data_IF_985782042925
#
_entry.id   IF_985782042925
#
_cell.length_a   1.000
_cell.length_b   1.000
_cell.length_c   1.000
_cell.angle_alpha   90.00
_cell.angle_beta   90.00
_cell.angle_gamma   90.00
#
_symmetry.space_group_name_H-M   'P 1'
#
loop_
_entity.id
_entity.type
_entity.pdbx_description
1 polymer ?
#
# COMPACT_ATOMS: atom_id res chain seq x y z
N UNK A 1 -7.90 -50.26 16.65
CA UNK A 1 -7.91 -50.59 15.47
C UNK A 1 -7.98 -49.71 14.42
N UNK A 2 -6.49 -50.03 13.69
CA UNK A 2 -6.27 -49.01 12.86
C UNK A 2 -6.17 -49.35 11.32
N UNK A 3 -7.05 -48.40 10.54
CA UNK A 3 -7.77 -48.13 8.93
C UNK A 3 -6.20 -47.89 8.42
N UNK A 4 -6.10 -48.98 7.26
CA UNK A 4 -4.80 -49.02 6.46
C UNK A 4 -5.41 -48.38 5.44
N UNK A 5 -4.35 -47.45 4.87
CA UNK A 5 -4.95 -46.72 3.03
C UNK A 5 -3.27 -46.34 2.87
N UNK A 6 -2.52 -46.93 2.18
CA UNK A 6 -2.36 -47.40 1.15
C UNK A 6 -1.46 -46.13 0.35
N UNK A 7 -0.11 -45.71 -0.09
CA UNK A 7 0.07 -45.48 -0.50
C UNK A 7 0.38 -45.69 -2.40
N UNK A 8 0.02 -44.34 -3.05
CA UNK A 8 -0.03 -44.79 -4.89
C UNK A 8 1.44 -43.80 -5.45
N UNK A 9 2.29 -44.11 -5.67
CA UNK A 9 3.28 -44.15 -6.43
C UNK A 9 3.19 -44.16 -7.94
N UNK A 10 3.60 -44.17 -8.72
CA UNK A 10 3.35 -43.80 -10.65
C UNK A 10 3.25 -42.49 -11.05
N UNK A 11 4.27 -41.72 -12.13
CA UNK A 11 4.74 -42.31 -12.74
C UNK A 11 5.77 -41.15 -13.38
N UNK A 12 6.98 -41.69 -13.42
CA UNK A 12 7.95 -40.36 -14.20
C UNK A 12 7.72 -40.80 -15.73
N UNK A 13 7.87 -39.83 -16.48
CA UNK A 13 7.87 -39.87 -18.21
C UNK A 13 8.86 -38.74 -18.17
N UNK A 14 9.88 -38.92 -19.20
CA UNK A 14 10.56 -38.18 -19.26
C UNK A 14 10.73 -38.48 -21.08
N UNK A 15 11.61 -37.69 -21.75
CA UNK A 15 11.62 -37.51 -23.45
C UNK A 15 10.41 -36.59 -23.78
N UNK A 16 10.67 -35.81 -24.49
CA UNK A 16 11.56 -35.44 -25.59
C UNK A 16 12.31 -34.08 -26.07
N UNK A 17 13.85 -34.46 -26.49
CA UNK A 17 14.79 -33.18 -27.20
C UNK A 17 13.78 -32.54 -28.50
N UNK A 18 13.51 -31.36 -28.19
CA UNK A 18 14.06 -31.20 -29.70
C UNK A 18 14.45 -29.84 -30.28
N UNK A 19 15.84 -29.40 -30.78
CA UNK A 19 15.90 -27.99 -30.92
C UNK A 19 15.61 -27.84 -32.28
N UNK A 20 15.12 -26.56 -32.59
CA UNK A 20 14.64 -25.84 -33.36
C UNK A 20 14.20 -24.45 -33.68
N UNK A 21 15.00 -23.77 -33.53
CA UNK A 21 14.44 -22.31 -34.12
C UNK A 21 14.52 -22.28 -35.82
N UNK A 22 13.23 -22.65 -36.04
CA UNK A 22 12.74 -22.01 -37.63
C UNK A 22 11.68 -20.64 -37.40
N UNK A 23 12.30 -19.66 -37.65
CA UNK A 23 11.45 -18.46 -38.28
C UNK A 23 10.07 -19.16 -39.54
N UNK A 24 8.95 -18.91 -38.90
CA UNK A 24 8.29 -18.86 -40.45
C UNK A 24 7.32 -17.22 -40.10
N UNK A 25 7.85 -15.87 -40.74
CA UNK A 25 7.04 -15.18 -40.86
C UNK A 25 5.99 -16.19 -42.23
N UNK A 26 4.55 -16.15 -42.38
CA UNK A 26 3.98 -15.62 -43.18
C UNK A 26 2.75 -15.33 -42.82
N UNK A 27 1.83 -13.76 -42.77
CA UNK A 27 0.68 -13.62 -42.63
C UNK A 27 -0.64 -14.49 -43.69
N UNK A 28 -1.33 -14.96 -42.71
CA UNK A 28 -3.11 -14.46 -43.33
C UNK A 28 -3.58 -13.89 -42.60
N UNK A 29 -4.24 -13.23 -42.82
CA UNK A 29 -5.67 -12.77 -41.95
C UNK A 29 -6.65 -13.27 -41.70
N UNK A 30 -7.18 -13.94 -40.77
CA UNK A 30 -8.86 -13.90 -40.25
C UNK A 30 -9.17 -14.04 -38.75
N UNK A 31 -10.00 -13.03 -38.93
CA UNK A 31 -10.84 -12.33 -37.17
C UNK A 31 -10.76 -13.60 -36.70
N UNK A 32 -10.28 -14.16 -35.55
CA UNK A 32 -10.73 -15.15 -34.32
C UNK A 32 -10.34 -13.86 -32.71
N UNK A 33 -11.16 -12.98 -32.34
CA UNK A 33 -11.36 -12.93 -30.76
C UNK A 33 -10.80 -13.55 -30.37
N UNK A 34 -9.56 -14.07 -29.52
CA UNK A 34 -9.32 -14.38 -28.33
C UNK A 34 -9.55 -13.86 -27.04
N UNK A 35 -10.65 -13.79 -26.23
CA UNK A 35 -10.68 -13.04 -25.19
C UNK A 35 -9.05 -12.57 -24.23
N UNK A 36 -9.08 -11.39 -23.88
CA UNK A 36 -7.85 -11.51 -23.49
C UNK A 36 -7.13 -12.11 -22.47
N UNK A 37 -5.67 -12.34 -22.69
CA UNK A 37 -4.99 -13.24 -21.36
C UNK A 37 -5.25 -11.84 -20.45
N UNK A 38 -5.50 -11.90 -19.56
CA UNK A 38 -5.80 -11.47 -17.87
C UNK A 38 -4.59 -11.37 -17.65
N UNK A 39 -3.52 -10.61 -17.95
CA UNK A 39 -2.49 -9.97 -17.18
C UNK A 39 -3.08 -10.28 -15.88
N UNK A 40 -2.87 -10.98 -14.97
CA UNK A 40 -2.83 -11.06 -13.97
C UNK A 40 -1.97 -10.21 -13.54
N UNK A 41 -2.31 -8.87 -13.00
CA UNK A 41 -1.64 -7.81 -12.31
C UNK A 41 -1.14 -7.84 -11.21
N UNK A 42 0.08 -8.07 -10.73
CA UNK A 42 0.68 -8.11 -9.44
C UNK A 42 -0.05 -7.19 -8.39
N UNK A 43 -0.73 -7.90 -7.29
CA UNK A 43 -1.19 -7.55 -6.29
C UNK A 43 -0.50 -5.97 -5.93
N UNK A 44 -0.83 -5.28 -5.95
CA UNK A 44 -0.75 -3.95 -5.04
C UNK A 44 0.04 -3.96 -3.94
N UNK A 45 0.86 -3.36 -3.72
CA UNK A 45 1.85 -2.84 -2.19
C UNK A 45 1.29 -2.20 -1.44
N UNK A 46 -0.18 -2.17 -0.61
CA UNK A 46 0.13 -1.09 -0.01
C UNK A 46 0.56 -1.07 1.58
N UNK A 47 0.80 0.49 2.43
CA UNK A 47 0.76 0.71 3.55
C UNK A 47 0.45 1.62 4.00
N UNK A 48 -0.97 1.91 5.85
CA UNK A 48 -1.33 2.65 6.53
C UNK A 48 -0.33 3.31 7.64
N UNK A 49 -0.44 4.44 7.54
CA UNK A 49 -0.20 5.10 8.66
C UNK A 49 -0.95 5.68 9.48
N UNK A 50 -1.03 5.88 10.64
CA UNK A 50 -2.35 6.57 11.26
C UNK A 50 -1.76 8.26 11.95
N UNK A 51 -2.55 8.79 11.11
CA UNK A 51 -1.83 10.37 11.20
C UNK A 51 -1.04 11.06 12.55
N UNK A 52 -1.76 10.51 13.62
CA UNK A 52 -1.17 11.16 15.32
C UNK A 52 -0.07 10.53 15.29
N UNK A 53 0.54 9.21 14.99
CA UNK A 53 1.33 8.38 14.70
C UNK A 53 2.54 9.31 14.60
N UNK A 54 1.98 9.88 12.77
CA UNK A 54 3.50 10.03 12.03
C UNK A 54 3.63 11.45 12.97
N UNK A 55 2.78 12.23 13.40
CA UNK A 55 2.64 13.71 13.70
C UNK A 55 3.72 13.56 15.81
N UNK A 56 3.45 12.48 16.12
CA UNK A 56 3.95 12.21 16.91
C UNK A 56 5.81 11.96 17.03
N UNK A 57 5.65 11.15 16.02
CA UNK A 57 6.94 10.27 16.03
C UNK A 57 7.87 11.03 15.25
N UNK A 58 7.74 12.23 14.34
CA UNK A 58 8.49 13.11 13.62
C UNK A 58 8.92 13.83 14.33
N UNK A 59 10.47 14.69 14.46
CA UNK A 59 10.54 15.53 14.97
C UNK A 59 9.96 16.88 14.57
N UNK A 60 10.15 16.57 12.89
CA UNK A 60 9.50 17.85 12.38
C UNK A 60 8.21 18.24 12.25
N UNK A 61 7.61 17.47 13.39
CA UNK A 61 6.19 17.50 12.88
C UNK A 61 4.95 17.69 14.23
N UNK A 62 6.22 17.94 15.69
CA UNK A 62 6.06 18.22 16.93
C UNK A 62 4.92 19.09 17.37
N UNK A 63 5.56 20.26 16.67
CA UNK A 63 4.57 21.88 16.76
C UNK A 63 2.95 21.04 15.96
N UNK A 64 3.09 20.59 14.95
CA UNK A 64 1.75 19.60 14.63
C UNK A 64 1.09 19.54 15.45
N UNK A 65 1.57 18.27 15.71
CA UNK A 65 1.00 17.40 16.93
C UNK A 65 0.49 17.97 17.86
N UNK A 66 1.02 19.19 18.16
CA UNK A 66 0.55 19.64 19.29
C UNK A 66 -0.66 21.09 18.86
N UNK A 67 -0.62 21.21 17.39
CA UNK A 67 -1.97 22.33 17.33
C UNK A 67 -2.97 21.18 16.73
N UNK A 68 -2.61 20.46 16.37
CA UNK A 68 -3.95 18.95 16.15
C UNK A 68 -4.83 18.73 17.04
N UNK A 69 -3.75 18.77 18.14
CA UNK A 69 -4.58 18.24 19.34
C UNK A 69 -5.15 19.27 19.88
N UNK A 70 -4.70 20.68 19.41
CA UNK A 70 -5.54 21.55 20.34
C UNK A 70 -7.11 21.54 19.32
N UNK A 71 -6.44 21.89 18.31
CA UNK A 71 -7.98 22.41 17.15
C UNK A 71 -8.89 20.78 17.26
N UNK A 72 -8.05 19.29 17.59
CA UNK A 72 -9.52 18.73 17.91
C UNK A 72 -10.07 18.33 19.00
N UNK A 73 -9.50 18.56 20.05
CA UNK A 73 -10.08 19.36 21.60
C UNK A 73 -11.40 20.58 21.09
N UNK A 74 -10.63 21.20 20.79
CA UNK A 74 -11.84 22.63 20.65
C UNK A 74 -13.16 21.88 19.43
N UNK A 75 -13.25 21.23 18.52
CA UNK A 75 -14.09 20.55 17.75
C UNK A 75 -15.22 19.44 18.44
N UNK A 76 -14.36 18.61 19.62
CA UNK A 76 -14.85 17.94 20.63
C UNK A 76 -15.70 18.76 22.00
N UNK A 77 -15.10 19.68 22.56
CA UNK A 77 -15.57 20.76 23.14
C UNK A 77 -17.20 21.39 22.41
N UNK A 78 -16.96 21.91 21.38
CA UNK A 78 -18.20 22.73 20.55
C UNK A 78 -19.44 21.80 20.60
N UNK A 79 -19.60 20.59 20.76
CA UNK A 79 -20.64 19.51 20.75
C UNK A 79 -21.73 19.85 19.73
N UNK A 80 -20.80 20.43 18.08
CA UNK A 80 -21.29 20.72 16.88
C UNK A 80 -22.50 19.26 16.45
N UNK A 81 -23.75 19.45 15.33
CA UNK A 81 -23.88 18.12 15.18
C UNK A 81 -22.93 17.46 14.00
N UNK A 82 -22.22 18.38 13.47
CA UNK A 82 -21.17 17.86 12.04
C UNK A 82 -19.76 17.23 12.31
N UNK A 83 -19.55 17.20 13.49
CA UNK A 83 -18.40 16.74 14.45
C UNK A 83 -17.49 15.52 13.26
N UNK A 84 -18.29 14.47 12.75
CA UNK A 84 -17.60 13.75 11.91
C UNK A 84 -16.53 14.28 10.47
N UNK A 85 -17.58 15.44 10.16
CA UNK A 85 -16.89 16.32 8.96
C UNK A 85 -16.10 17.16 9.49
N UNK A 86 -15.96 17.71 10.79
CA UNK A 86 -15.06 18.37 10.97
C UNK A 86 -13.98 18.25 11.88
N UNK A 87 -13.91 16.51 11.63
CA UNK A 87 -12.74 16.02 12.06
C UNK A 87 -12.23 15.42 10.95
N UNK A 88 -12.80 14.71 9.68
CA UNK A 88 -12.39 14.60 8.36
C UNK A 88 -11.77 15.85 8.17
N UNK A 89 -11.93 17.56 8.07
CA UNK A 89 -11.52 18.31 7.07
C UNK A 89 -10.37 18.53 8.39
N UNK A 90 -10.16 18.31 9.39
CA UNK A 90 -9.17 18.59 10.42
C UNK A 90 -8.14 17.67 10.04
N UNK A 91 -8.15 16.36 9.73
CA UNK A 91 -7.40 15.24 9.17
C UNK A 91 -6.77 15.35 7.99
N UNK A 92 -7.40 15.54 6.61
CA UNK A 92 -6.97 16.58 5.88
C UNK A 92 -5.94 17.14 5.58
N UNK A 93 -6.29 18.89 6.70
CA UNK A 93 -4.95 19.66 6.72
C UNK A 93 -4.15 19.14 7.32
N UNK A 94 -4.17 18.69 8.27
CA UNK A 94 -3.01 17.91 8.52
C UNK A 94 -2.26 17.22 7.81
N UNK A 95 -2.73 15.94 7.47
CA UNK A 95 -2.52 15.16 6.24
C UNK A 95 -1.54 16.23 5.24
N UNK A 96 -2.23 17.29 4.78
CA UNK A 96 -1.20 18.24 3.83
C UNK A 96 -0.10 18.57 4.35
N UNK A 97 -0.15 19.06 5.73
CA UNK A 97 0.74 20.33 6.18
C UNK A 97 1.85 19.19 6.88
N UNK A 98 1.68 17.61 7.12
CA UNK A 98 2.64 16.71 7.54
C UNK A 98 3.76 16.57 6.33
N UNK A 99 2.62 15.94 4.97
CA UNK A 99 3.54 15.33 3.83
C UNK A 99 4.10 16.72 3.40
N UNK A 100 3.95 18.00 3.29
CA UNK A 100 4.94 18.94 3.00
C UNK A 100 6.28 18.79 3.72
N UNK A 101 5.86 18.52 4.82
CA UNK A 101 6.81 18.64 6.06
C UNK A 101 8.14 17.46 5.94
N UNK A 102 7.43 16.27 5.51
CA UNK A 102 8.16 15.38 5.61
C UNK A 102 8.21 14.42 4.38
N UNK A 103 8.15 14.60 3.10
CA UNK A 103 7.74 14.10 2.17
C UNK A 103 9.13 13.40 2.06
N UNK A 104 10.12 13.71 1.88
CA UNK A 104 11.56 12.55 1.91
C UNK A 104 11.57 11.56 2.40
N UNK A 105 10.98 11.71 3.60
CA UNK A 105 11.18 10.23 5.11
C UNK A 105 10.05 9.67 4.66
N UNK A 106 8.39 10.07 3.65
CA UNK A 106 7.60 9.17 3.40
C UNK A 106 7.81 8.24 2.64
N UNK A 107 8.57 9.16 1.29
CA UNK A 107 8.82 8.56 0.14
C UNK A 107 10.03 7.25 0.35
N UNK A 108 11.08 7.66 1.12
CA UNK A 108 12.16 6.67 1.42
C UNK A 108 11.68 5.10 2.23
N UNK A 109 10.64 5.91 3.00
CA UNK A 109 9.79 4.66 3.67
C UNK A 109 9.13 4.16 2.84
N UNK A 110 8.64 4.46 1.77
CA UNK A 110 7.83 3.46 0.87
C UNK A 110 8.60 2.66 0.04
N UNK A 111 10.07 3.36 -0.58
CA UNK A 111 10.47 2.40 -1.13
C UNK A 111 11.45 1.89 -0.61
N UNK A 112 11.86 1.54 0.99
CA UNK A 112 12.32 0.50 1.70
C UNK A 112 11.42 -0.55 1.96
N UNK A 113 10.21 -0.21 2.28
CA UNK A 113 8.96 -1.28 2.02
C UNK A 113 8.48 -1.46 1.40
N UNK A 114 9.26 -1.45 0.06
CA UNK A 114 8.33 -1.68 -1.59
C UNK A 114 7.12 -1.39 -1.74
N UNK A 115 6.36 -0.82 -1.22
CA UNK A 115 5.22 -0.22 -1.19
C UNK A 115 5.15 0.88 -2.61
N UNK A 116 3.54 -0.06 -3.11
CA UNK A 116 3.62 1.02 -4.61
C UNK A 116 2.63 2.31 -3.97
N UNK A 117 1.90 2.11 -2.89
CA UNK A 117 1.31 3.30 -1.67
C UNK A 117 2.08 3.26 -1.07
N UNK A 118 1.64 4.43 -0.31
CA UNK A 118 1.56 4.58 1.16
C UNK A 118 0.86 5.55 1.74
N UNK A 119 -0.29 5.17 2.52
CA UNK A 119 -1.03 5.73 3.02
C UNK A 119 -1.61 6.48 4.59
N UNK A 120 -1.73 7.91 4.28
CA UNK A 120 -1.77 8.37 5.98
C UNK A 120 -3.15 8.48 6.54
N UNK A 121 -4.02 7.57 6.89
CA UNK A 121 -5.70 7.25 7.10
C UNK A 121 -5.67 6.46 5.90
N UNK A 122 -6.63 7.66 5.15
CA UNK A 122 -6.85 6.98 3.81
C UNK A 122 -6.36 7.82 2.59
N UNK A 123 -5.32 8.57 2.83
CA UNK A 123 -5.18 9.75 2.07
C UNK A 123 -4.00 8.60 1.86
N UNK A 124 -3.65 9.04 -0.20
CA UNK A 124 -2.42 8.68 -0.36
C UNK A 124 -1.39 9.40 -0.56
N UNK A 125 0.04 9.18 0.02
CA UNK A 125 0.90 10.56 0.47
C UNK A 125 2.09 10.34 0.09
N UNK A 126 2.45 8.70 -0.90
CA UNK A 126 3.13 8.75 -1.57
C UNK A 126 3.47 7.07 -2.52
N UNK A 127 4.21 6.86 -3.03
CA UNK A 127 3.49 6.30 -4.43
C UNK A 127 2.98 6.41 -5.37
N UNK A 128 2.19 5.90 -6.26
CA UNK A 128 1.61 5.61 -6.97
C UNK A 128 -0.18 6.92 -6.51
N UNK A 129 -0.15 7.72 -7.25
CA UNK A 129 -1.03 9.08 -6.78
C UNK A 129 -2.41 8.96 -7.58
N UNK A 130 -2.19 7.65 -8.88
CA UNK A 130 -3.37 7.93 -9.71
C UNK A 130 -4.07 6.35 -8.99
N UNK A 131 -3.91 5.90 -7.85
CA UNK A 131 -4.88 4.86 -7.45
C UNK A 131 -5.91 5.28 -6.65
N UNK A 132 -6.82 4.85 -6.81
CA UNK A 132 -8.24 4.99 -5.99
C UNK A 132 -7.71 4.39 -4.76
N UNK A 133 -7.49 4.79 -3.80
CA UNK A 133 -7.34 4.20 -2.15
C UNK A 133 -8.92 3.17 -1.78
N UNK A 134 -9.98 3.41 -2.08
CA UNK A 134 -11.35 2.21 -1.80
C UNK A 134 -10.90 1.04 -2.42
N UNK A 135 -10.10 0.86 -3.32
CA UNK A 135 -9.45 -0.38 -4.34
C UNK A 135 -8.54 -0.82 -3.75
N UNK A 136 -7.96 -0.77 -3.11
CA UNK A 136 -7.09 -1.04 -2.03
C UNK A 136 -7.19 -2.23 -1.06
N UNK A 137 -7.67 -3.13 -0.92
CA UNK A 137 -7.63 -4.48 -0.13
C UNK A 137 -6.65 -4.85 1.11
N UNK A 138 -7.05 -5.06 2.38
CA UNK A 138 -5.90 -5.54 3.20
C UNK A 138 -4.81 -4.86 3.39
N UNK A 139 -4.81 -2.97 3.42
CA UNK A 139 -3.56 -2.32 3.93
C UNK A 139 -3.55 -2.46 5.73
N UNK A 140 -2.02 -3.00 5.65
CA UNK A 140 -1.84 -3.10 6.70
C UNK A 140 -1.53 -1.78 7.22
N UNK A 141 -1.72 -1.79 8.62
CA UNK A 141 -0.84 -0.58 9.54
C UNK A 141 0.22 -0.52 10.12
N UNK A 142 1.33 -0.09 9.53
CA UNK A 142 2.72 0.60 9.23
C UNK A 142 3.33 0.98 10.26
N UNK A 143 2.57 1.95 11.16
CA UNK A 143 3.27 2.88 12.14
C UNK A 143 3.95 2.73 13.10
N UNK A 144 4.28 1.32 13.15
CA UNK A 144 5.54 1.08 14.04
C UNK A 144 6.55 0.74 13.43
N UNK A 145 6.70 0.41 12.32
CA UNK A 145 7.83 -0.30 11.35
C UNK A 145 8.29 1.30 10.61
N UNK A 146 7.31 2.55 11.19
CA UNK A 146 8.02 3.78 10.34
C UNK A 146 8.44 4.12 11.57
N UNK A 147 7.98 4.21 12.90
CA UNK A 147 8.65 4.34 14.31
C UNK A 147 9.98 4.01 13.70
N UNK A 148 10.81 2.31 13.75
CA UNK A 148 11.79 2.05 13.38
C UNK A 148 12.60 2.48 12.59
N UNK A 149 12.32 2.14 11.55
CA UNK A 149 12.54 3.47 10.26
C UNK A 149 13.30 4.92 10.82
N UNK A 150 12.26 5.59 11.23
CA UNK A 150 12.76 6.76 12.09
C UNK A 150 13.72 6.50 13.14
N UNK A 151 14.23 5.91 13.94
CA UNK A 151 14.67 5.79 15.04
C UNK A 151 16.26 5.10 14.43
N UNK A 152 16.25 4.42 13.13
CA UNK A 152 17.11 3.65 12.02
C UNK A 152 17.79 5.01 11.32
N UNK A 153 17.26 5.95 10.81
CA UNK A 153 17.62 7.10 10.06
C UNK A 153 18.35 8.08 10.97
N UNK A 154 18.35 7.86 11.93
CA UNK A 154 18.85 9.21 13.01
C UNK A 154 20.24 8.67 13.74
N UNK A 155 20.52 7.73 13.76
CA UNK A 155 21.53 6.93 14.12
C UNK A 155 22.88 6.68 13.48
#
# INVERSE_FOLDING_TARGET
>A
MFKKSRVIAVLLIVLILGSGAVFAQDVDSDMGNAPGADTEKAPVTAGRLALENVLQLHPETQDLYQKYTEDLAAIQESGAEDMDSQITELNQKYIASVTDKIQADLDQFTENQKLDVLLINDTIVSGNQEMDPAQLADVPELSSEFENYLIESNN
#
